data_IF_164995942063
#
_entry.id   IF_164995942063
#
_cell.length_a   1.000
_cell.length_b   1.000
_cell.length_c   1.000
_cell.angle_alpha   90.00
_cell.angle_beta   90.00
_cell.angle_gamma   90.00
#
_symmetry.space_group_name_H-M   'P 1'
#
loop_
_entity.id
_entity.type
_entity.pdbx_description
1 polymer ?
#
# COMPACT_ATOMS: atom_id res chain seq x y z
N UNK A 1 -1.32 8.51 -29.09
CA UNK A 1 -2.00 7.68 -28.23
C UNK A 1 -3.25 6.59 -28.55
N UNK A 2 -3.99 5.98 -28.94
CA UNK A 2 -5.06 5.49 -29.48
C UNK A 2 -5.83 4.52 -27.68
N UNK A 3 -7.15 5.45 -27.58
CA UNK A 3 -8.18 5.10 -26.58
C UNK A 3 -9.34 5.12 -27.19
N UNK A 4 -10.28 4.03 -27.10
CA UNK A 4 -11.53 4.36 -27.75
C UNK A 4 -11.86 4.71 -28.59
N UNK A 5 -10.66 3.82 -29.87
CA UNK A 5 -11.02 4.66 -31.30
C UNK A 5 -10.58 5.67 -31.29
N UNK A 6 -10.79 6.43 -30.29
CA UNK A 6 -9.39 8.15 -30.50
C UNK A 6 -8.42 7.97 -30.72
N UNK A 7 -7.67 8.76 -31.63
CA UNK A 7 -6.36 8.96 -31.96
C UNK A 7 -5.90 10.87 -30.95
N UNK A 8 -4.82 10.32 -29.82
CA UNK A 8 -4.53 11.58 -29.33
C UNK A 8 -3.23 11.61 -30.17
N UNK A 9 -2.63 12.55 -30.79
CA UNK A 9 -1.28 13.11 -31.55
C UNK A 9 -0.44 13.92 -31.28
N UNK A 10 -1.44 14.55 -29.66
CA UNK A 10 -0.45 15.92 -29.16
C UNK A 10 -0.40 15.63 -28.05
N UNK A 11 1.03 16.00 -27.20
CA UNK A 11 1.35 15.46 -25.81
C UNK A 11 0.28 16.37 -25.07
N UNK A 12 -0.43 17.76 -25.30
CA UNK A 12 -1.38 18.39 -24.39
C UNK A 12 -2.40 17.42 -24.70
N UNK A 13 -3.18 17.01 -25.80
CA UNK A 13 -4.06 16.04 -25.77
C UNK A 13 -4.07 14.91 -25.27
N UNK A 14 -2.95 14.20 -25.03
CA UNK A 14 -2.63 12.94 -24.25
C UNK A 14 -2.65 13.27 -23.12
N UNK A 15 -2.39 14.45 -21.96
CA UNK A 15 -2.14 14.38 -20.83
C UNK A 15 -3.90 14.95 -20.62
N UNK A 16 -4.96 15.84 -21.19
CA UNK A 16 -5.49 15.88 -20.67
C UNK A 16 -6.68 14.39 -20.93
N UNK A 17 -6.77 13.95 -21.90
CA UNK A 17 -7.00 12.49 -22.16
C UNK A 17 -6.68 11.72 -20.76
N UNK A 18 -5.78 11.49 -20.35
CA UNK A 18 -5.40 10.74 -18.80
C UNK A 18 -5.68 11.52 -17.86
N UNK A 19 -5.90 12.98 -17.98
CA UNK A 19 -6.94 13.67 -16.40
C UNK A 19 -8.09 13.35 -16.53
N UNK A 20 -8.88 13.02 -17.75
CA UNK A 20 -10.14 13.61 -17.83
C UNK A 20 -10.50 11.62 -17.58
N UNK A 21 -9.89 10.91 -18.05
CA UNK A 21 -10.11 9.62 -17.52
C UNK A 21 -10.05 9.55 -16.34
N UNK A 22 -8.80 9.40 -15.38
CA UNK A 22 -8.45 9.25 -13.92
C UNK A 22 -9.94 9.99 -13.08
N UNK A 23 -9.98 11.05 -13.90
CA UNK A 23 -11.19 12.22 -12.87
C UNK A 23 -12.45 11.65 -13.12
N UNK A 24 -12.87 11.05 -14.30
CA UNK A 24 -14.23 10.46 -13.82
C UNK A 24 -14.10 9.18 -13.58
N UNK A 25 -13.46 8.16 -13.34
CA UNK A 25 -13.12 7.08 -12.46
C UNK A 25 -13.08 7.64 -10.48
N UNK A 26 -12.59 8.98 -10.93
CA UNK A 26 -12.29 9.02 -9.40
C UNK A 26 -14.13 9.08 -8.88
N UNK A 27 -13.76 8.70 -7.45
CA UNK A 27 -15.18 9.23 -6.67
C UNK A 27 -15.03 10.30 -5.88
N UNK A 28 -15.32 11.84 -6.43
CA UNK A 28 -14.90 13.21 -5.57
C UNK A 28 -15.99 12.47 -4.28
N UNK A 29 -15.54 12.64 -3.16
CA UNK A 29 -16.37 12.55 -2.04
C UNK A 29 -16.65 14.22 -1.51
N UNK A 30 -18.01 14.37 -2.43
CA UNK A 30 -18.23 15.88 -2.77
C UNK A 30 -18.66 15.75 -1.36
N UNK A 31 -19.13 15.14 -0.65
CA UNK A 31 -19.65 14.88 0.95
C UNK A 31 -19.11 14.33 1.96
N UNK A 32 -17.75 14.15 2.06
CA UNK A 32 -17.42 13.74 3.59
C UNK A 32 -18.46 14.65 4.43
N UNK A 33 -19.41 13.77 4.87
CA UNK A 33 -20.04 14.06 6.40
C UNK A 33 -19.23 13.36 7.07
N UNK A 34 -18.51 13.72 7.86
CA UNK A 34 -17.92 13.41 9.32
C UNK A 34 -18.73 12.84 10.04
N UNK A 35 -19.98 11.93 9.82
CA UNK A 35 -20.39 10.82 10.53
C UNK A 35 -19.65 9.90 10.94
N UNK A 36 -18.77 10.55 11.23
CA UNK A 36 -17.73 9.11 11.73
C UNK A 36 -18.20 8.93 13.05
N UNK A 37 -20.02 8.37 13.26
CA UNK A 37 -20.69 8.06 14.46
C UNK A 37 -21.77 6.78 13.43
N UNK A 38 -21.63 6.49 12.20
CA UNK A 38 -22.59 5.34 11.93
C UNK A 38 -21.70 4.17 11.40
N UNK A 39 -20.58 4.02 12.05
CA UNK A 39 -19.92 2.35 12.34
C UNK A 39 -20.41 1.55 12.56
N UNK A 40 -21.86 1.54 13.72
CA UNK A 40 -22.65 0.55 13.80
C UNK A 40 -23.92 0.55 12.65
N UNK A 41 -23.90 1.00 11.79
CA UNK A 41 -25.08 0.70 11.17
C UNK A 41 -24.97 0.08 9.35
N UNK A 42 -23.85 -0.59 9.42
CA UNK A 42 -23.66 -2.05 7.97
C UNK A 42 -22.83 -2.52 8.74
N UNK A 43 -23.38 -3.56 9.66
CA UNK A 43 -23.00 -5.20 10.72
C UNK A 43 -23.01 -6.11 9.31
N UNK A 44 -23.65 -6.06 8.21
CA UNK A 44 -22.65 -6.81 6.98
C UNK A 44 -21.48 -6.68 6.61
N UNK A 45 -20.51 -6.00 6.80
CA UNK A 45 -19.64 -6.03 6.45
C UNK A 45 -18.35 -7.38 6.96
N UNK A 46 -17.87 -7.89 6.32
CA UNK A 46 -17.02 -9.17 7.28
C UNK A 46 -15.58 -8.97 7.72
N UNK A 47 -16.51 -9.01 9.09
CA UNK A 47 -15.08 -8.86 9.63
C UNK A 47 -13.71 -9.66 9.52
N UNK A 48 -12.72 -8.58 9.20
CA UNK A 48 -11.51 -9.11 8.47
C UNK A 48 -10.51 -9.33 10.21
N UNK A 49 -10.57 -10.85 10.62
CA UNK A 49 -10.30 -11.50 11.42
C UNK A 49 -8.44 -11.04 11.04
N UNK A 50 -7.94 -10.25 10.97
CA UNK A 50 -6.10 -10.52 10.83
C UNK A 50 -5.34 -11.15 12.11
N UNK A 51 -5.28 -12.43 12.10
CA UNK A 51 -4.06 -13.10 13.19
C UNK A 51 -3.00 -12.17 13.21
N UNK A 52 -2.55 -12.77 14.37
CA UNK A 52 -1.25 -12.07 14.83
C UNK A 52 0.04 -12.64 13.92
N UNK A 53 1.02 -11.82 13.64
CA UNK A 53 2.15 -12.35 13.25
C UNK A 53 3.13 -12.92 14.07
N UNK A 54 3.39 -14.51 13.17
CA UNK A 54 4.53 -14.86 14.25
C UNK A 54 5.79 -14.65 14.20
N UNK A 55 7.38 -14.64 14.83
CA UNK A 55 8.10 -14.37 14.61
C UNK A 55 8.86 -15.13 13.33
N UNK A 56 8.31 -16.72 13.40
CA UNK A 56 8.58 -17.12 12.24
C UNK A 56 8.41 -16.77 10.92
N UNK A 57 7.22 -16.15 10.89
CA UNK A 57 7.18 -15.51 9.46
C UNK A 57 7.76 -14.30 9.36
N UNK A 58 7.98 -13.49 10.53
CA UNK A 58 9.27 -12.14 10.13
C UNK A 58 10.24 -12.56 9.86
N UNK A 59 10.90 -13.92 10.44
CA UNK A 59 11.97 -14.30 10.04
C UNK A 59 12.14 -15.04 8.59
N UNK A 60 10.86 -15.48 8.22
CA UNK A 60 10.96 -16.02 6.80
C UNK A 60 10.99 -14.88 5.82
N UNK A 61 10.52 -13.41 5.90
CA UNK A 61 9.94 -12.55 5.11
C UNK A 61 11.30 -11.76 5.09
N UNK A 62 12.42 -11.94 6.17
CA UNK A 62 13.75 -11.22 6.33
C UNK A 62 14.54 -11.69 5.16
N UNK A 63 14.49 -13.23 5.09
CA UNK A 63 15.12 -14.28 4.69
C UNK A 63 15.13 -14.13 2.91
N UNK A 64 13.70 -13.52 2.37
CA UNK A 64 13.48 -13.33 1.22
C UNK A 64 13.52 -12.45 0.83
N UNK A 65 14.27 -11.18 2.02
CA UNK A 65 14.76 -9.78 1.48
C UNK A 65 15.58 -10.13 -0.05
N UNK A 66 16.49 -9.23 -1.33
CA UNK A 66 17.01 -9.53 -2.14
C UNK A 66 18.44 -8.73 -1.30
N UNK A 67 19.48 -9.58 -1.94
CA UNK A 67 20.63 -8.86 -1.04
C UNK A 67 20.90 -7.43 -2.29
N UNK A 68 20.65 -6.59 -1.94
CA UNK A 68 20.66 -5.44 -2.61
C UNK A 68 21.00 -4.31 -1.97
N UNK A 69 22.19 -3.56 -2.26
CA UNK A 69 23.20 -2.26 -1.30
C UNK A 69 22.30 -1.05 -2.01
N UNK A 70 21.47 -1.20 -2.60
CA UNK A 70 20.21 0.49 -3.40
C UNK A 70 19.83 0.75 -1.81
N UNK A 71 18.58 1.14 -1.49
CA UNK A 71 18.05 1.37 -0.21
C UNK A 71 16.81 1.88 -1.39
N UNK A 72 15.52 1.48 -0.57
CA UNK A 72 14.28 2.12 -1.22
C UNK A 72 14.15 3.44 -0.77
N UNK A 73 12.58 4.03 -0.96
CA UNK A 73 12.14 4.92 -0.23
C UNK A 73 12.27 5.08 0.91
N UNK A 74 12.81 4.03 2.00
CA UNK A 74 13.02 4.62 3.89
C UNK A 74 14.99 4.88 3.76
N UNK A 75 15.36 4.79 2.76
CA UNK A 75 16.91 5.07 3.03
C UNK A 75 17.79 3.81 3.22
N UNK A 76 16.97 2.79 3.87
CA UNK A 76 17.71 1.20 4.36
C UNK A 76 17.82 0.39 3.53
N UNK A 77 19.34 -0.34 3.19
CA UNK A 77 19.45 -1.33 1.90
C UNK A 77 18.78 -2.06 2.82
N UNK A 78 18.35 -3.52 1.80
CA UNK A 78 17.90 -4.71 2.52
C UNK A 78 18.69 -5.84 2.72
N UNK A 79 19.94 -5.47 2.39
CA UNK A 79 21.08 -6.57 3.30
C UNK A 79 21.53 -5.88 4.69
N UNK A 80 21.38 -4.69 4.89
CA UNK A 80 21.09 -4.62 6.43
C UNK A 80 20.32 -4.92 7.26
N UNK A 81 18.79 -5.29 7.15
CA UNK A 81 17.64 -5.69 7.47
C UNK A 81 18.19 -7.12 7.59
N UNK A 82 18.37 -8.18 6.72
CA UNK A 82 18.96 -9.34 6.76
C UNK A 82 20.18 -9.88 7.48
N UNK A 83 21.50 -8.79 7.77
CA UNK A 83 22.16 -8.94 8.62
C UNK A 83 21.89 -8.74 9.74
N UNK A 84 21.32 -7.48 9.87
CA UNK A 84 20.53 -7.30 11.22
C UNK A 84 19.25 -8.07 11.96
N UNK A 85 18.78 -9.18 11.31
CA UNK A 85 17.79 -9.86 11.56
C UNK A 85 17.84 -10.02 13.06
N UNK A 86 18.64 -10.46 13.60
CA UNK A 86 18.84 -11.05 15.04
C UNK A 86 18.14 -10.04 16.24
N UNK A 87 18.62 -8.75 16.14
CA UNK A 87 18.15 -7.45 16.60
C UNK A 87 17.02 -7.10 16.01
N UNK A 88 16.52 -6.88 14.66
CA UNK A 88 15.31 -6.58 14.01
C UNK A 88 14.14 -7.13 14.21
N UNK A 89 14.57 -8.36 14.45
CA UNK A 89 13.07 -9.62 14.41
C UNK A 89 12.13 -9.29 15.73
N UNK A 90 12.30 -8.96 16.83
CA UNK A 90 11.84 -8.44 18.09
C UNK A 90 10.99 -6.95 17.53
N UNK A 91 11.15 -5.94 17.59
CA UNK A 91 10.81 -4.51 17.51
C UNK A 91 10.03 -4.42 15.91
N UNK A 92 10.71 -5.28 14.96
CA UNK A 92 9.29 -5.70 13.79
C UNK A 92 7.99 -6.49 14.43
N UNK A 93 8.23 -7.57 14.56
CA UNK A 93 6.98 -8.40 15.28
C UNK A 93 6.03 -7.75 16.11
N UNK A 94 6.54 -6.63 17.09
CA UNK A 94 5.85 -6.00 17.85
C UNK A 94 5.46 -4.85 17.22
N UNK A 95 5.75 -4.25 15.83
CA UNK A 95 5.26 -2.92 14.99
C UNK A 95 4.22 -3.69 14.04
N UNK A 96 4.40 -4.71 13.51
CA UNK A 96 3.25 -5.42 12.78
C UNK A 96 1.56 -6.12 13.58
N UNK A 97 2.09 -6.64 14.64
CA UNK A 97 1.32 -7.11 15.71
C UNK A 97 0.43 -5.67 16.41
N UNK A 98 0.68 -4.40 16.48
CA UNK A 98 0.32 -3.32 16.79
C UNK A 98 -0.24 -2.46 15.60
N UNK A 99 -0.09 -3.10 14.48
CA UNK A 99 -0.58 -1.92 13.01
C UNK A 99 -1.60 -3.03 12.08
N UNK A 100 -1.52 -3.89 12.60
CA UNK A 100 -2.49 -5.07 12.31
C UNK A 100 -3.29 -5.49 12.71
#
# INVERSE_FOLDING_TARGET
>A
MYYNDVCYDSPEKIVNAFAMYFGSVYLSDDGYNDSANKDNEFNNLPCINIGSVLESQVIQAISKLPNKFTAGPDLVPSFLIKDCRGVLVQPLLLLFNLSL
#
